data_IF_065594449077
#
_entry.id   IF_065594449077
#
_cell.length_a   1.000
_cell.length_b   1.000
_cell.length_c   1.000
_cell.angle_alpha   90.00
_cell.angle_beta   90.00
_cell.angle_gamma   90.00
#
_symmetry.space_group_name_H-M   'P 1'
#
loop_
_entity.id
_entity.type
_entity.pdbx_description
1 polymer ?
#
# COMPACT_ATOMS: atom_id res chain seq x y z
N UNK A 1 -9.98 -31.54 -19.92
CA UNK A 1 -11.27 -30.02 -19.89
C UNK A 1 -10.06 -28.59 -19.58
N UNK A 2 -9.63 -27.90 -20.45
CA UNK A 2 -9.06 -27.02 -20.38
C UNK A 2 -9.30 -25.98 -19.59
N UNK A 3 -9.08 -25.53 -18.67
CA UNK A 3 -9.66 -24.30 -17.84
C UNK A 3 -8.69 -23.33 -18.35
N UNK A 4 -9.86 -22.42 -19.60
CA UNK A 4 -10.00 -20.98 -20.31
C UNK A 4 -10.00 -20.23 -18.61
N UNK A 5 -9.40 -19.94 -18.03
CA UNK A 5 -9.48 -18.57 -16.99
C UNK A 5 -9.31 -17.30 -18.11
N UNK A 6 -10.49 -16.63 -18.60
CA UNK A 6 -10.53 -15.51 -19.18
C UNK A 6 -9.19 -14.61 -18.79
N UNK A 7 -8.58 -14.02 -19.71
CA UNK A 7 -7.79 -12.83 -19.39
C UNK A 7 -8.23 -11.69 -18.75
N UNK A 8 -9.55 -11.44 -19.12
CA UNK A 8 -10.02 -9.97 -18.13
C UNK A 8 -10.50 -10.81 -16.50
N UNK A 9 -10.48 -11.97 -16.12
CA UNK A 9 -10.82 -12.48 -15.13
C UNK A 9 -9.33 -12.02 -14.37
N UNK A 10 -8.20 -12.24 -15.24
CA UNK A 10 -6.74 -12.34 -14.86
C UNK A 10 -6.21 -11.02 -14.52
N UNK A 11 -6.70 -10.10 -15.41
CA UNK A 11 -6.34 -8.11 -15.43
C UNK A 11 -6.88 -8.16 -14.51
N UNK A 12 -8.31 -8.25 -13.57
CA UNK A 12 -9.02 -7.75 -12.44
C UNK A 12 -7.97 -8.08 -11.29
N UNK A 13 -7.16 -9.58 -11.65
CA UNK A 13 -6.84 -10.44 -10.08
C UNK A 13 -5.29 -9.42 -9.69
N UNK A 14 -4.44 -9.11 -11.05
CA UNK A 14 -3.02 -8.43 -10.86
C UNK A 14 -3.00 -7.18 -9.88
N UNK A 15 -4.08 -6.29 -9.95
CA UNK A 15 -4.04 -4.78 -9.74
C UNK A 15 -3.79 -5.09 -7.85
N UNK A 16 -4.18 -5.38 -7.02
CA UNK A 16 -4.65 -5.66 -5.89
C UNK A 16 -3.14 -5.69 -4.13
N UNK A 17 -2.32 -6.02 -4.62
CA UNK A 17 -1.33 -6.30 -3.77
C UNK A 17 0.25 -5.15 -3.89
N UNK A 18 0.72 -5.59 -2.54
CA UNK A 18 2.13 -4.74 -2.31
C UNK A 18 2.36 -4.48 -0.98
N UNK A 19 3.62 -4.33 -0.58
CA UNK A 19 4.87 -4.61 -1.08
C UNK A 19 6.01 -4.65 -0.04
N UNK A 20 7.10 -4.31 0.01
CA UNK A 20 8.68 -4.56 0.94
C UNK A 20 9.45 -3.60 1.63
N UNK A 21 9.86 -4.04 2.74
CA UNK A 21 10.81 -3.68 3.49
C UNK A 21 11.37 -4.11 4.47
N UNK A 22 11.92 -4.21 6.15
CA UNK A 22 12.88 -4.61 7.10
C UNK A 22 12.52 -4.32 8.56
N UNK A 23 12.80 -4.99 9.31
CA UNK A 23 12.71 -4.62 11.16
C UNK A 23 13.59 -5.26 11.80
N UNK A 24 13.39 -5.01 13.61
CA UNK A 24 14.43 -5.54 14.30
C UNK A 24 14.56 -6.27 15.94
N UNK A 25 15.47 -6.85 16.26
CA UNK A 25 15.78 -7.61 17.13
C UNK A 25 16.26 -7.24 18.33
N UNK A 26 16.07 -7.16 19.35
CA UNK A 26 16.01 -6.37 20.92
C UNK A 26 17.83 -7.50 21.34
N UNK A 27 18.27 -6.87 22.01
CA UNK A 27 19.06 -6.99 23.26
C UNK A 27 19.77 -6.03 23.70
N UNK A 28 19.41 -5.65 25.26
CA UNK A 28 19.93 -5.17 26.06
C UNK A 28 21.36 -5.71 26.80
N UNK A 29 22.31 -5.20 27.00
CA UNK A 29 22.84 -4.75 28.59
C UNK A 29 23.96 -3.63 28.16
N UNK A 30 24.36 -2.89 29.39
CA UNK A 30 25.44 -2.41 29.92
C UNK A 30 26.25 -1.90 29.18
N UNK A 31 26.46 -0.32 29.70
CA UNK A 31 27.50 0.34 28.70
C UNK A 31 28.93 1.21 29.20
N UNK A 32 29.83 1.44 28.51
CA UNK A 32 30.68 1.71 28.96
C UNK A 32 30.91 2.94 28.11
N UNK A 33 30.96 4.27 28.51
CA UNK A 33 31.29 5.61 28.38
C UNK A 33 32.16 5.77 27.35
N UNK A 34 32.66 6.01 26.67
CA UNK A 34 34.12 6.56 25.43
C UNK A 34 33.73 7.42 25.07
N UNK A 35 34.23 8.71 24.89
CA UNK A 35 34.42 10.05 24.63
C UNK A 35 35.32 9.39 23.25
N UNK A 36 34.61 10.23 22.27
CA UNK A 36 34.60 10.23 20.54
C UNK A 36 34.72 11.52 20.33
N UNK A 37 36.21 11.89 20.16
CA UNK A 37 36.53 13.58 18.96
C UNK A 37 35.24 13.65 18.02
N UNK A 38 34.87 14.83 17.68
CA UNK A 38 34.01 14.63 16.44
C UNK A 38 35.33 15.06 15.27
N UNK A 39 35.37 13.77 14.78
CA UNK A 39 36.19 14.15 13.55
C UNK A 39 35.18 14.60 12.53
N UNK A 40 35.29 15.61 12.04
CA UNK A 40 33.86 15.96 10.87
C UNK A 40 34.32 14.98 9.57
N UNK A 41 33.71 13.82 9.53
CA UNK A 41 33.49 13.19 8.98
C UNK A 41 32.61 13.75 7.37
N UNK A 42 33.24 14.17 6.34
CA UNK A 42 32.08 14.34 5.12
C UNK A 42 30.86 14.33 4.80
N UNK A 43 29.91 14.60 4.89
CA UNK A 43 28.54 14.31 5.11
C UNK A 43 28.23 13.22 3.55
N UNK A 44 28.00 12.41 3.60
CA UNK A 44 27.85 11.42 2.68
C UNK A 44 26.45 11.42 2.56
N UNK A 45 25.46 12.10 1.44
CA UNK A 45 24.40 11.86 1.28
C UNK A 45 24.25 11.38 0.05
N UNK A 46 22.64 10.56 0.96
CA UNK A 46 21.92 9.21 0.64
C UNK A 46 21.01 9.43 -1.12
N UNK A 47 21.63 8.94 -2.01
CA UNK A 47 20.69 9.45 -3.46
C UNK A 47 20.25 8.17 -3.65
N UNK A 48 19.16 8.41 -4.25
CA UNK A 48 18.04 7.30 -5.12
C UNK A 48 18.34 7.94 -6.57
N UNK A 49 18.56 6.96 -7.49
CA UNK A 49 18.54 6.96 -8.63
C UNK A 49 17.57 6.68 -9.08
N UNK A 50 16.73 6.62 -9.83
CA UNK A 50 15.14 6.50 -10.46
C UNK A 50 15.16 6.28 -11.87
N UNK A 51 15.29 4.75 -12.14
CA UNK A 51 15.37 4.03 -13.82
C UNK A 51 14.29 4.84 -14.65
N UNK A 52 14.62 5.02 -15.97
CA UNK A 52 13.23 5.03 -17.06
C UNK A 52 11.85 4.50 -16.36
N UNK A 53 10.81 5.48 -16.33
CA UNK A 53 9.35 5.05 -16.00
C UNK A 53 8.10 5.33 -16.36
N UNK A 54 7.30 4.76 -16.38
CA UNK A 54 6.36 4.98 -17.59
C UNK A 54 5.27 6.44 -16.60
N UNK A 55 5.61 7.77 -16.95
CA UNK A 55 5.46 8.54 -16.99
C UNK A 55 4.31 9.94 -17.85
N UNK A 56 3.08 9.31 -18.70
CA UNK A 56 2.85 9.61 -19.61
C UNK A 56 2.03 10.63 -19.54
N UNK A 57 1.28 11.34 -20.65
CA UNK A 57 1.09 13.02 -20.43
C UNK A 57 -0.41 12.30 -19.93
N UNK A 58 -0.99 11.77 -19.83
CA UNK A 58 -2.52 11.62 -19.51
C UNK A 58 -1.96 11.74 -17.69
N UNK A 59 -0.77 11.16 -17.17
CA UNK A 59 -0.57 11.13 -16.15
C UNK A 59 -0.42 12.29 -15.26
N UNK A 60 0.21 13.12 -16.52
CA UNK A 60 0.66 14.90 -15.65
C UNK A 60 -0.57 15.41 -15.64
N UNK A 61 -1.50 15.13 -16.09
CA UNK A 61 -3.38 15.62 -16.17
C UNK A 61 -3.47 15.65 -14.41
N UNK A 62 -2.91 14.91 -13.59
CA UNK A 62 -2.95 14.56 -12.04
C UNK A 62 -2.47 14.54 -11.50
N UNK A 63 -1.10 14.06 -11.85
CA UNK A 63 -0.07 14.23 -11.13
C UNK A 63 0.98 15.28 -11.58
N UNK A 64 1.99 15.46 -10.33
CA UNK A 64 3.35 16.23 -10.90
C UNK A 64 4.45 16.32 -10.08
N UNK A 65 5.37 15.59 -11.17
CA UNK A 65 6.59 15.57 -10.45
C UNK A 65 7.15 16.19 -9.50
N UNK A 66 7.90 16.07 -8.21
CA UNK A 66 8.74 17.08 -7.26
C UNK A 66 10.06 16.07 -6.86
N UNK A 67 10.84 16.32 -7.60
CA UNK A 67 12.27 15.30 -7.53
C UNK A 67 12.70 16.11 -6.01
N UNK A 68 12.73 17.39 -5.75
CA UNK A 68 12.80 18.13 -4.53
C UNK A 68 12.14 17.38 -3.28
N UNK A 69 11.10 17.34 -3.15
CA UNK A 69 10.75 16.25 -2.15
C UNK A 69 10.89 15.16 -1.71
N UNK A 70 10.92 14.66 -3.19
CA UNK A 70 11.84 13.25 -3.04
C UNK A 70 12.86 12.76 -2.50
N UNK A 71 13.78 13.87 -2.85
CA UNK A 71 15.33 14.09 -2.45
C UNK A 71 15.22 14.50 -0.37
N UNK A 72 14.31 15.09 0.02
CA UNK A 72 13.93 15.35 1.32
C UNK A 72 13.49 14.45 1.91
N UNK A 73 13.16 13.31 1.37
CA UNK A 73 12.26 12.11 1.71
C UNK A 73 13.46 10.69 1.98
N UNK A 74 13.97 10.81 0.78
CA UNK A 74 15.51 10.15 1.00
C UNK A 74 16.39 10.37 1.79
N UNK A 75 16.69 11.48 2.27
CA UNK A 75 16.89 12.27 3.15
C UNK A 75 16.66 12.14 4.52
N UNK A 76 15.14 11.79 5.20
CA UNK A 76 14.90 11.87 5.66
C UNK A 76 14.73 10.43 6.33
N UNK A 77 15.08 9.28 5.18
CA UNK A 77 14.95 8.08 5.45
C UNK A 77 16.39 7.55 5.79
N UNK A 78 17.29 8.33 5.11
CA UNK A 78 19.03 7.94 5.53
C UNK A 78 19.34 8.32 7.02
N UNK A 79 18.01 9.04 7.27
CA UNK A 79 18.66 9.62 8.98
C UNK A 79 17.87 8.61 10.46
N UNK A 80 16.66 8.40 9.93
CA UNK A 80 16.16 7.49 10.16
C UNK A 80 16.40 6.28 10.72
N UNK A 81 16.46 5.27 9.22
CA UNK A 81 16.95 4.07 8.64
C UNK A 81 18.64 3.79 8.63
N UNK A 82 19.65 2.62 9.57
CA UNK A 82 20.54 2.38 10.04
C UNK A 82 21.51 2.30 8.37
N UNK A 83 22.52 2.52 7.66
CA UNK A 83 23.13 1.98 6.81
C UNK A 83 22.92 0.48 6.30
N UNK A 84 22.74 -0.37 6.99
CA UNK A 84 22.82 -1.34 6.25
C UNK A 84 21.73 -2.01 6.35
N UNK A 85 20.64 -1.53 6.13
CA UNK A 85 19.14 -1.55 6.34
C UNK A 85 18.36 -0.64 5.38
N UNK A 86 19.51 0.65 5.03
CA UNK A 86 19.08 1.39 3.52
C UNK A 86 19.04 0.57 2.28
N UNK A 87 17.20 0.57 2.02
CA UNK A 87 16.81 -0.32 0.98
C UNK A 87 16.21 0.43 -0.10
N UNK A 88 16.09 0.76 -1.28
CA UNK A 88 15.32 1.77 -2.33
C UNK A 88 14.00 1.05 -2.48
N UNK A 89 13.81 -0.29 -2.45
CA UNK A 89 12.77 -0.72 -2.41
C UNK A 89 11.51 -0.85 -1.08
N UNK A 90 12.26 -0.95 0.11
CA UNK A 90 11.81 -0.25 1.24
C UNK A 90 11.52 1.03 1.42
N UNK A 91 12.56 1.83 0.99
CA UNK A 91 12.00 3.48 1.02
C UNK A 91 10.85 4.06 -0.05
N UNK A 92 10.74 3.49 -1.30
CA UNK A 92 9.89 3.40 -1.81
C UNK A 92 8.10 2.61 -1.91
N UNK A 93 8.50 1.57 -1.21
CA UNK A 93 7.63 0.80 -1.15
C UNK A 93 6.84 0.95 0.73
N UNK A 94 7.61 1.23 1.46
CA UNK A 94 6.99 1.40 2.81
C UNK A 94 6.92 2.79 3.02
N UNK A 95 8.45 3.40 2.94
CA UNK A 95 8.41 4.62 3.88
C UNK A 95 7.53 5.80 2.67
N UNK A 96 7.52 5.82 1.66
CA UNK A 96 6.33 6.37 0.74
C UNK A 96 5.19 6.39 0.84
N UNK A 97 5.40 4.99 0.88
CA UNK A 97 3.35 5.38 1.14
C UNK A 97 3.14 5.66 2.45
N UNK A 98 4.04 5.46 3.55
CA UNK A 98 3.36 5.71 5.17
C UNK A 98 3.85 7.41 5.27
N UNK A 99 4.13 8.09 4.64
CA UNK A 99 4.68 9.56 4.71
C UNK A 99 3.24 9.89 4.25
N UNK A 100 3.06 9.52 2.68
CA UNK A 100 1.68 9.90 1.79
C UNK A 100 0.28 9.89 2.74
N UNK A 101 0.22 8.60 3.41
CA UNK A 101 -1.24 7.91 4.02
C UNK A 101 -1.00 9.34 5.20
N UNK A 102 -0.15 9.33 5.97
CA UNK A 102 -0.21 10.24 7.55
C UNK A 102 -0.41 11.31 7.21
N UNK A 103 0.33 12.00 5.91
CA UNK A 103 -0.45 13.17 5.01
C UNK A 103 -1.87 13.45 4.66
N UNK A 104 -2.26 12.21 4.15
CA UNK A 104 -3.50 12.76 3.79
C UNK A 104 -4.89 12.32 4.54
N UNK A 105 -4.44 11.28 5.36
CA UNK A 105 -5.47 10.98 6.71
C UNK A 105 -5.48 11.97 7.81
N UNK A 106 -4.86 13.28 7.65
CA UNK A 106 -5.61 14.24 8.52
C UNK A 106 -5.15 15.33 7.75
N UNK A 107 -6.24 16.53 8.33
CA UNK A 107 -6.40 17.97 8.02
C UNK A 107 -5.06 18.31 7.32
N UNK A 108 -5.49 18.78 5.62
CA UNK A 108 -4.66 19.51 5.23
C UNK A 108 -3.44 21.08 6.00
N UNK A 109 -2.17 20.77 5.51
CA UNK A 109 -1.54 22.13 6.45
C UNK A 109 -0.96 22.80 5.21
N UNK A 110 -0.54 24.06 5.62
CA UNK A 110 -0.18 25.50 4.76
C UNK A 110 0.93 24.21 3.99
N UNK A 111 1.98 23.56 4.93
CA UNK A 111 2.88 23.27 4.01
C UNK A 111 3.09 22.17 3.70
N UNK A 112 1.93 21.17 3.74
CA UNK A 112 1.57 20.12 3.19
C UNK A 112 2.06 19.84 1.61
N UNK A 113 2.92 18.78 1.20
CA UNK A 113 2.81 18.83 -0.53
C UNK A 113 1.28 18.40 -0.90
N UNK A 114 1.33 19.15 -2.30
CA UNK A 114 0.32 19.27 -3.47
C UNK A 114 -0.08 17.65 -3.30
N UNK A 115 -1.58 17.49 -3.61
CA UNK A 115 -2.43 16.35 -4.13
C UNK A 115 -1.39 15.51 -5.15
N UNK A 116 -1.39 16.38 -6.26
CA UNK A 116 -0.69 16.00 -7.76
C UNK A 116 0.64 15.15 -7.10
N UNK A 117 1.09 16.09 -6.09
CA UNK A 117 2.73 15.47 -5.71
C UNK A 117 2.62 14.18 -5.04
N UNK A 118 1.61 14.13 -4.07
CA UNK A 118 1.76 12.70 -3.09
C UNK A 118 0.75 11.60 -4.43
N UNK A 119 0.45 11.82 -5.21
CA UNK A 119 -0.55 11.11 -6.64
C UNK A 119 1.23 10.19 -7.18
N UNK A 120 1.69 11.20 -7.43
CA UNK A 120 3.30 11.14 -8.11
C UNK A 120 3.79 9.99 -7.53
N UNK A 121 4.18 10.57 -6.09
CA UNK A 121 4.90 9.32 -5.17
C UNK A 121 3.72 7.92 -4.98
N UNK A 122 2.60 7.83 -4.61
CA UNK A 122 2.38 6.64 -4.79
C UNK A 122 2.09 6.08 -6.46
N UNK A 123 2.45 6.63 -7.60
CA UNK A 123 2.55 5.89 -8.68
C UNK A 123 3.94 5.57 -8.61
N UNK A 124 4.68 6.05 -8.65
CA UNK A 124 6.33 5.42 -8.49
C UNK A 124 6.54 4.40 -7.34
N UNK A 125 5.65 4.30 -6.13
CA UNK A 125 5.91 3.35 -5.01
C UNK A 125 5.40 2.47 -5.90
N UNK A 126 4.16 2.19 -6.49
CA UNK A 126 3.35 1.82 -7.17
C UNK A 126 4.09 0.87 -8.35
N UNK A 127 4.92 1.11 -8.96
CA UNK A 127 5.50 1.11 -10.17
C UNK A 127 7.17 0.09 -10.12
N UNK A 128 7.71 0.68 -8.89
CA UNK A 128 8.64 -0.12 -8.56
C UNK A 128 8.42 -0.97 -7.97
N UNK A 129 7.14 -1.18 -6.71
CA UNK A 129 7.11 -2.29 -6.18
C UNK A 129 6.46 -3.84 -7.09
N UNK A 130 6.11 -2.83 -8.15
CA UNK A 130 5.44 -4.14 -9.59
C UNK A 130 6.85 -4.84 -9.86
N UNK A 131 7.84 -3.79 -10.51
CA UNK A 131 8.97 -4.28 -11.15
C UNK A 131 9.90 -4.93 -9.73
N UNK A 132 10.02 -4.53 -8.59
CA UNK A 132 10.27 -5.55 -7.72
C UNK A 132 10.37 -6.68 -7.35
N UNK A 133 8.39 -7.17 -7.07
CA UNK A 133 8.08 -8.62 -7.25
C UNK A 133 8.40 -9.38 -8.77
N UNK A 134 8.34 -8.13 -9.80
CA UNK A 134 8.65 -9.30 -11.41
C UNK A 134 9.93 -9.87 -10.86
N UNK A 135 11.04 -9.15 -10.61
CA UNK A 135 12.40 -9.77 -10.20
C UNK A 135 12.68 -10.45 -9.64
N UNK A 136 11.95 -10.81 -7.90
CA UNK A 136 11.66 -11.47 -7.11
C UNK A 136 11.33 -12.77 -7.39
N UNK A 137 10.24 -12.82 -8.39
CA UNK A 137 9.69 -13.88 -8.56
C UNK A 137 10.90 -14.89 -10.08
N UNK A 138 11.45 -13.87 -10.70
CA UNK A 138 12.48 -14.31 -11.72
C UNK A 138 13.98 -14.64 -11.16
N UNK A 139 14.24 -14.04 -10.15
CA UNK A 139 15.35 -14.94 -9.40
C UNK A 139 14.77 -15.99 -8.32
N UNK A 140 13.50 -16.33 -7.85
CA UNK A 140 13.68 -17.14 -6.98
C UNK A 140 12.46 -17.90 -7.51
N UNK A 141 12.40 -18.53 -9.16
CA UNK A 141 11.44 -19.62 -9.75
C UNK A 141 10.85 -20.37 -9.18
N UNK A 142 9.81 -21.09 -8.88
CA UNK A 142 8.97 -22.23 -8.78
C UNK A 142 8.44 -22.91 -10.31
N UNK A 143 8.57 -24.20 -9.47
CA UNK A 143 8.44 -25.52 -10.65
C UNK A 143 6.71 -24.93 -11.50
N UNK A 144 6.63 -24.71 -12.59
CA UNK A 144 5.38 -24.35 -13.48
C UNK A 144 4.77 -22.43 -13.18
N UNK A 145 5.59 -22.01 -12.62
CA UNK A 145 5.38 -20.40 -12.78
C UNK A 145 6.02 -20.22 -14.36
N UNK A 146 5.33 -18.85 -14.76
CA UNK A 146 5.45 -18.65 -16.18
C UNK A 146 6.39 -17.74 -15.95
N UNK A 147 8.15 -18.47 -16.06
CA UNK A 147 9.30 -17.47 -16.20
C UNK A 147 10.36 -17.21 -17.22
N UNK A 148 10.47 -16.48 -17.96
CA UNK A 148 10.11 -15.32 -17.44
C UNK A 148 8.64 -14.95 -17.98
N UNK A 149 8.15 -13.79 -17.41
CA UNK A 149 6.33 -13.33 -17.07
C UNK A 149 5.87 -13.20 -18.48
N UNK A 150 4.89 -12.78 -19.06
CA UNK A 150 4.57 -12.47 -20.39
C UNK A 150 4.84 -10.98 -19.94
N UNK A 151 5.66 -10.06 -21.02
CA UNK A 151 5.64 -8.63 -20.86
C UNK A 151 4.69 -7.78 -21.46
N UNK A 152 4.20 -7.24 -20.92
CA UNK A 152 3.63 -5.71 -21.51
C UNK A 152 3.66 -4.59 -21.70
N UNK A 153 4.55 -3.90 -22.56
CA UNK A 153 4.88 -2.69 -22.46
C UNK A 153 4.12 -1.50 -21.74
N UNK A 154 4.47 -0.65 -21.17
CA UNK A 154 3.57 0.45 -20.74
C UNK A 154 3.23 0.91 -21.21
N UNK A 155 1.62 1.55 -21.42
CA UNK A 155 1.35 2.41 -22.91
C UNK A 155 -0.02 3.71 -21.79
N UNK A 156 0.22 4.74 -22.07
CA UNK A 156 -0.16 5.73 -22.23
C UNK A 156 -1.80 5.12 -22.10
N UNK A 157 -2.65 4.60 -23.01
CA UNK A 157 -3.87 4.43 -22.67
C UNK A 157 -4.02 2.87 -21.53
N UNK A 158 -3.27 2.24 -21.18
CA UNK A 158 -3.22 1.68 -19.98
C UNK A 158 -3.26 2.30 -18.56
N UNK A 159 -2.95 3.72 -18.55
CA UNK A 159 -3.17 4.16 -17.44
C UNK A 159 -4.52 4.65 -17.65
N UNK A 160 -5.65 5.18 -18.54
CA UNK A 160 -6.26 5.72 -18.65
C UNK A 160 -7.95 5.39 -17.29
N UNK A 161 -7.58 4.32 -17.51
CA UNK A 161 -8.35 3.86 -15.53
C UNK A 161 -8.04 4.69 -14.96
N UNK A 162 -6.98 4.69 -14.48
CA UNK A 162 -5.69 5.07 -13.22
C UNK A 162 -6.18 6.53 -13.48
N UNK A 163 -6.13 7.40 -14.22
CA UNK A 163 -6.39 8.76 -14.85
C UNK A 163 -7.98 8.98 -14.10
N UNK A 164 -8.87 8.32 -14.87
CA UNK A 164 -9.97 8.38 -14.72
C UNK A 164 -10.60 8.36 -13.33
N UNK A 165 -10.23 7.21 -12.24
CA UNK A 165 -10.46 7.05 -10.97
C UNK A 165 -9.86 8.22 -10.26
N UNK A 166 -8.48 8.68 -10.35
CA UNK A 166 -8.38 9.42 -9.68
C UNK A 166 -8.89 11.32 -9.65
N UNK A 167 -9.68 11.16 -10.97
CA UNK A 167 -10.34 12.60 -11.30
C UNK A 167 -11.78 11.92 -10.87
N UNK A 168 -12.36 10.72 -10.55
CA UNK A 168 -13.48 11.37 -10.27
C UNK A 168 -13.37 11.24 -8.18
N UNK A 169 -12.25 10.99 -7.51
CA UNK A 169 -11.67 11.09 -6.19
C UNK A 169 -11.47 12.84 -5.75
N UNK A 170 -11.00 13.17 -6.67
CA UNK A 170 -10.58 14.34 -7.07
C UNK A 170 -11.67 15.56 -6.80
N UNK A 171 -12.79 15.30 -7.80
CA UNK A 171 -14.34 16.03 -8.14
C UNK A 171 -14.32 15.67 -6.52
N UNK A 172 -15.02 14.92 -6.02
CA UNK A 172 -15.36 14.34 -4.72
C UNK A 172 -14.87 15.19 -3.56
N UNK A 173 -13.22 15.15 -3.74
CA UNK A 173 -13.06 15.71 -2.41
C UNK A 173 -13.00 17.56 -2.88
N UNK A 174 -12.87 18.08 -4.14
CA UNK A 174 -13.41 19.37 -4.51
C UNK A 174 -15.34 20.01 -4.15
N UNK A 175 -15.43 18.76 -4.07
CA UNK A 175 -17.02 18.87 -4.06
C UNK A 175 -17.53 19.41 -2.73
N UNK A 176 -18.54 19.50 -2.85
CA UNK A 176 -19.39 19.92 -1.25
C UNK A 176 -19.59 19.26 -0.24
N UNK A 177 -19.49 19.18 1.16
CA UNK A 177 -19.65 18.33 2.01
C UNK A 177 -20.45 17.03 1.76
N UNK A 178 -21.47 17.15 1.47
CA UNK A 178 -22.61 15.72 0.84
C UNK A 178 -21.59 14.85 0.02
N UNK A 179 -21.13 15.65 -0.95
CA UNK A 179 -20.44 14.90 -2.11
C UNK A 179 -18.92 14.13 -1.78
N UNK A 180 -18.41 14.57 -0.77
CA UNK A 180 -17.28 14.32 -0.13
C UNK A 180 -18.05 13.11 1.09
N UNK A 181 -18.76 13.07 1.62
CA UNK A 181 -19.20 12.09 2.36
C UNK A 181 -19.82 11.26 1.81
N UNK A 182 -20.81 11.27 0.71
CA UNK A 182 -21.16 10.14 -0.66
C UNK A 182 -19.94 9.60 -0.72
N UNK A 183 -19.47 10.19 -1.47
CA UNK A 183 -18.19 9.50 -2.30
C UNK A 183 -17.64 8.31 -1.04
N UNK A 184 -16.83 8.95 0.07
CA UNK A 184 -16.73 8.32 1.48
C UNK A 184 -17.08 6.73 1.66
N UNK A 185 -19.11 7.01 1.73
CA UNK A 185 -19.79 5.56 1.95
C UNK A 185 -19.09 5.04 0.78
N UNK A 186 -19.67 5.30 -0.09
CA UNK A 186 -19.73 4.28 -1.49
C UNK A 186 -18.09 3.44 -1.69
N UNK A 187 -16.93 4.09 -1.21
CA UNK A 187 -15.95 3.62 -1.19
C UNK A 187 -15.61 2.90 -0.44
N UNK A 188 -16.20 2.55 0.59
CA UNK A 188 -16.30 1.40 1.33
C UNK A 188 -16.31 -0.21 0.33
N UNK A 189 -17.45 0.36 -0.31
CA UNK A 189 -17.95 -1.09 -1.02
C UNK A 189 -17.82 -0.91 -2.89
N UNK A 190 -16.82 0.17 -2.93
CA UNK A 190 -16.27 0.31 -4.47
C UNK A 190 -16.83 1.18 -5.10
N UNK A 191 -18.38 1.61 -5.33
CA UNK A 191 -18.68 2.26 -6.75
C UNK A 191 -18.39 1.92 -7.68
N UNK A 192 -17.48 2.75 -8.39
CA UNK A 192 -17.01 2.14 -10.07
C UNK A 192 -15.04 1.88 -9.46
N UNK A 193 -14.55 1.72 -8.29
CA UNK A 193 -13.59 1.58 -7.59
C UNK A 193 -13.53 0.05 -7.41
N UNK A 194 -12.73 -0.29 -6.81
CA UNK A 194 -11.99 -1.54 -6.14
C UNK A 194 -12.32 -0.87 -4.32
N UNK A 195 -13.41 -1.27 -3.67
CA UNK A 195 -13.72 -1.10 -2.59
C UNK A 195 -13.21 -1.17 -1.31
N UNK A 196 -12.78 -0.58 -0.52
CA UNK A 196 -11.96 -0.05 0.74
C UNK A 196 -12.10 -1.38 1.42
N UNK A 197 -13.11 -2.16 1.65
CA UNK A 197 -13.42 -3.39 2.70
C UNK A 197 -12.87 -4.57 1.73
N UNK A 198 -12.97 -4.09 0.15
CA UNK A 198 -12.46 -5.56 -0.67
C UNK A 198 -11.01 -5.68 -0.95
N UNK A 199 -10.43 -4.29 -0.66
CA UNK A 199 -9.09 -4.55 -0.63
C UNK A 199 -8.19 -4.55 0.93
N UNK A 200 -9.15 -4.18 1.86
CA UNK A 200 -8.62 -4.39 3.12
C UNK A 200 -8.57 -5.60 3.55
N UNK A 201 -9.86 -6.69 2.99
CA UNK A 201 -9.88 -7.96 2.99
C UNK A 201 -8.93 -8.79 2.33
N UNK A 202 -9.01 -7.98 1.10
CA UNK A 202 -7.84 -8.91 0.07
C UNK A 202 -6.11 -8.85 1.04
N UNK A 203 -6.24 -7.95 1.18
CA UNK A 203 -4.61 -8.07 2.05
C UNK A 203 -4.55 -8.42 3.14
N UNK A 204 -5.49 -8.34 4.08
CA UNK A 204 -5.23 -8.90 4.90
C UNK A 204 -5.37 -10.32 4.95
N UNK A 205 -5.84 -11.18 3.88
CA UNK A 205 -5.98 -12.21 3.98
C UNK A 205 -5.06 -13.10 2.80
N UNK A 206 -4.39 -12.48 2.12
CA UNK A 206 -3.27 -12.39 1.09
C UNK A 206 -1.97 -12.76 2.66
N UNK A 207 -1.45 -11.61 3.72
CA UNK A 207 -0.81 -11.20 4.39
C UNK A 207 -0.31 -12.97 5.54
N UNK A 208 -1.97 -13.25 5.83
CA UNK A 208 -2.12 -14.33 7.00
C UNK A 208 -1.51 -15.34 5.87
N UNK A 209 -2.06 -15.77 4.26
CA UNK A 209 -1.44 -16.61 3.69
C UNK A 209 0.10 -16.69 3.32
N UNK A 210 1.05 -15.68 3.35
CA UNK A 210 2.20 -15.68 2.83
C UNK A 210 3.02 -16.10 4.69
N UNK A 211 2.41 -15.87 5.59
CA UNK A 211 2.88 -15.97 7.13
C UNK A 211 2.76 -17.46 7.30
N UNK A 212 1.66 -18.23 6.87
CA UNK A 212 1.16 -19.72 7.27
C UNK A 212 1.33 -20.31 5.96
N UNK A 213 0.09 -20.48 4.98
CA UNK A 213 0.64 -21.51 4.10
C UNK A 213 1.64 -21.73 2.82
N UNK A 214 1.85 -20.42 2.78
CA UNK A 214 2.90 -20.08 1.49
C UNK A 214 4.13 -19.57 1.75
N UNK A 215 4.30 -19.89 3.26
CA UNK A 215 5.90 -19.22 3.97
C UNK A 215 6.90 -20.14 3.22
N UNK A 216 7.89 -19.42 2.66
CA UNK A 216 9.05 -19.53 1.99
C UNK A 216 9.42 -21.23 3.10
N UNK A 217 10.12 -21.97 2.25
CA UNK A 217 10.24 -22.82 2.68
C UNK A 217 12.30 -22.89 3.48
N UNK A 218 12.79 -21.82 2.64
CA UNK A 218 14.22 -21.26 3.62
C UNK A 218 14.03 -19.96 4.26
N UNK A 219 12.67 -19.72 4.53
CA UNK A 219 12.23 -18.50 5.60
C UNK A 219 11.78 -18.39 7.26
N UNK A 220 11.91 -18.00 7.99
CA UNK A 220 11.35 -18.00 8.83
C UNK A 220 10.30 -16.53 9.53
N UNK A 221 8.94 -17.05 9.04
CA UNK A 221 7.96 -16.03 9.74
C UNK A 221 7.65 -15.48 11.17
N UNK A 222 7.93 -14.52 11.46
CA UNK A 222 8.09 -13.77 12.74
C UNK A 222 6.90 -14.08 13.26
N UNK A 223 6.74 -14.79 14.88
CA UNK A 223 5.41 -15.17 15.46
C UNK A 223 4.83 -14.35 15.93
N UNK A 224 3.77 -14.17 15.50
CA UNK A 224 2.17 -13.27 15.56
C UNK A 224 2.50 -11.66 15.06
N UNK A 225 3.52 -11.98 13.52
CA UNK A 225 3.45 -10.83 12.71
C UNK A 225 2.53 -9.81 12.09
N UNK A 226 1.49 -10.43 12.08
CA UNK A 226 -0.42 -10.02 11.55
C UNK A 226 -0.79 -10.84 12.30
N UNK A 227 -2.07 -11.05 12.75
CA UNK A 227 -3.22 -10.93 13.38
C UNK A 227 -4.57 -10.77 12.74
N UNK A 228 -5.44 -11.72 12.05
CA UNK A 228 -6.32 -10.61 11.45
C UNK A 228 -7.36 -11.08 12.34
N UNK A 229 -8.61 -10.49 12.69
CA UNK A 229 -9.54 -10.65 13.69
C UNK A 229 -11.31 -10.69 12.57
N UNK A 230 -11.23 -11.83 12.79
CA UNK A 230 -12.39 -12.42 11.20
C UNK A 230 -13.81 -11.40 11.58
N UNK A 231 -13.63 -11.12 13.08
CA UNK A 231 -15.30 -11.25 13.28
C UNK A 231 -15.50 -9.68 13.69
N UNK A 232 -14.76 -8.96 12.76
CA UNK A 232 -14.78 -7.30 13.19
C UNK A 232 -14.18 -6.40 12.23
N UNK A 233 -14.62 -5.47 11.37
CA UNK A 233 -14.19 -4.87 10.43
C UNK A 233 -13.15 -4.05 10.73
N UNK A 234 -12.51 -3.91 9.77
CA UNK A 234 -10.73 -3.56 9.57
C UNK A 234 -10.49 -3.55 11.05
N UNK A 235 -9.99 -5.00 11.21
CA UNK A 235 -9.14 -5.01 12.63
C UNK A 235 -8.40 -6.51 12.31
N UNK A 236 -6.98 -5.64 12.84
CA UNK A 236 -5.64 -6.36 12.73
C UNK A 236 -4.80 -5.90 13.67
N UNK A 237 -3.86 -6.89 14.03
CA UNK A 237 -2.87 -6.61 14.72
C UNK A 237 -1.51 -7.17 14.17
N UNK A 238 -0.50 -5.87 14.15
CA UNK A 238 0.80 -6.17 13.43
C UNK A 238 1.91 -5.81 14.39
N UNK A 239 2.74 -6.71 14.19
CA UNK A 239 4.20 -6.42 14.91
C UNK A 239 5.16 -5.38 14.82
N UNK A 240 5.10 -4.84 13.39
CA UNK A 240 5.33 -3.49 13.19
C UNK A 240 4.57 -2.41 13.69
N UNK A 241 5.49 -1.27 13.79
CA UNK A 241 5.17 -0.04 14.38
C UNK A 241 4.06 0.85 13.65
N UNK A 242 2.99 0.78 14.22
CA UNK A 242 1.51 1.55 13.89
C UNK A 242 1.86 2.77 13.13
N UNK A 243 1.16 3.07 12.09
CA UNK A 243 1.10 4.23 11.22
C UNK A 243 0.07 5.24 11.87
N UNK A 244 0.78 6.77 12.33
CA UNK A 244 0.32 7.40 13.51
C UNK A 244 -0.93 7.46 13.17
N UNK A 245 -1.34 7.85 12.34
CA UNK A 245 -3.46 7.96 11.97
C UNK A 245 -3.71 6.45 12.14
N UNK A 246 -3.54 5.47 12.40
CA UNK A 246 -3.94 4.27 12.50
C UNK A 246 -5.14 4.10 14.29
N UNK A 247 -4.16 4.18 14.71
CA UNK A 247 -4.64 4.18 16.49
C UNK A 247 -5.97 5.27 16.72
N UNK A 248 -5.77 6.94 15.50
CA UNK A 248 -6.80 8.13 15.99
C UNK A 248 -8.57 7.22 15.13
N UNK A 249 -7.87 6.93 14.03
CA UNK A 249 -8.90 6.30 13.29
C UNK A 249 -9.71 5.17 13.83
N UNK A 250 -9.37 4.02 14.51
CA UNK A 250 -9.92 3.03 15.00
C UNK A 250 -10.50 4.02 16.39
N UNK A 251 -10.01 4.72 16.77
CA UNK A 251 -10.58 5.18 18.60
C UNK A 251 -11.85 6.12 17.47
N UNK A 252 -12.13 6.95 16.40
CA UNK A 252 -12.95 7.52 15.46
C UNK A 252 -14.03 6.97 15.03
N UNK A 253 -13.98 5.41 14.69
CA UNK A 253 -14.64 4.80 14.02
C UNK A 253 -15.17 4.07 15.43
N UNK A 254 -14.84 3.27 16.20
CA UNK A 254 -15.39 2.99 17.44
C UNK A 254 -16.48 4.11 18.26
N UNK A 255 -15.96 5.26 18.35
CA UNK A 255 -17.15 6.18 18.77
C UNK A 255 -18.27 7.05 18.05
N UNK A 256 -18.01 6.59 16.80
CA UNK A 256 -19.02 7.16 15.86
C UNK A 256 -19.89 5.67 15.94
N UNK A 257 -19.45 4.48 15.88
CA UNK A 257 -20.22 3.41 16.30
C UNK A 257 -21.47 3.37 17.33
N UNK A 258 -20.65 4.05 18.94
CA UNK A 258 -21.53 4.58 19.51
C UNK A 258 -22.41 5.60 19.56
N UNK A 259 -22.53 6.44 19.11
CA UNK A 259 -22.90 7.92 18.91
C UNK A 259 -24.23 7.68 18.56
N UNK A 260 -24.99 8.31 19.76
CA UNK A 260 -26.74 8.37 19.00
C UNK A 260 -26.91 8.71 18.08
N UNK A 261 -28.06 8.32 17.65
CA UNK A 261 -28.42 8.68 16.26
C UNK A 261 -27.61 8.54 14.79
N UNK A 262 -26.57 7.89 15.15
CA UNK A 262 -25.32 7.51 13.86
C UNK A 262 -26.11 6.62 13.39
N UNK A 263 -26.06 6.71 11.45
CA UNK A 263 -25.72 5.61 10.73
C UNK A 263 -24.83 4.42 10.55
N UNK A 264 -23.85 3.86 11.78
CA UNK A 264 -22.66 2.70 11.35
C UNK A 264 -23.57 1.58 11.45
N UNK A 265 -24.81 1.01 12.00
CA UNK A 265 -25.43 0.00 12.06
C UNK A 265 -25.75 -0.02 10.39
N UNK A 266 -26.53 0.62 10.08
CA UNK A 266 -26.97 0.44 8.47
C UNK A 266 -25.97 0.83 7.69
N UNK A 267 -24.95 1.46 7.49
CA UNK A 267 -23.92 1.43 6.79
C UNK A 267 -22.99 -0.09 6.70
N UNK A 268 -22.74 -0.56 8.44
CA UNK A 268 -22.04 -1.81 8.01
C UNK A 268 -22.87 -2.64 7.47
N UNK A 269 -24.38 -3.09 7.88
CA UNK A 269 -25.32 -4.20 7.79
C UNK A 269 -25.33 -4.21 6.26
N UNK A 270 -25.42 -2.85 5.31
CA UNK A 270 -26.23 -2.52 4.09
C UNK A 270 -27.37 -2.05 4.38
N UNK A 271 -28.08 -1.42 3.45
CA UNK A 271 -29.68 -0.91 2.99
C UNK A 271 -29.29 -0.73 1.69
N UNK A 272 -30.77 -0.67 1.00
CA UNK A 272 -31.66 -0.56 -0.23
C UNK A 272 -31.17 -1.74 -1.19
N UNK A 273 -30.25 -2.79 -0.23
CA UNK A 273 -30.17 -3.50 -1.20
C UNK A 273 -28.10 -4.03 -1.25
N UNK A 274 -27.81 -2.96 -0.87
CA UNK A 274 -26.03 -3.15 -0.69
C UNK A 274 -25.80 -4.19 0.15
N UNK A 275 -24.39 -4.81 -0.13
CA UNK A 275 -24.09 -5.93 0.55
C UNK A 275 -23.58 -5.59 2.07
N UNK A 276 -23.55 -6.25 2.95
CA UNK A 276 -22.80 -6.21 4.26
C UNK A 276 -21.73 -5.69 4.25
N UNK A 277 -20.94 -4.82 4.81
CA UNK A 277 -19.43 -4.70 4.46
C UNK A 277 -18.55 -6.15 5.28
N UNK A 278 -19.01 -6.71 6.58
CA UNK A 278 -18.32 -8.11 6.58
C UNK A 278 -18.11 -9.11 5.93
N UNK A 279 -19.77 -9.39 4.99
CA UNK A 279 -19.29 -10.25 3.98
C UNK A 279 -18.67 -10.27 2.84
N UNK A 280 -18.25 -8.57 2.28
CA UNK A 280 -17.14 -7.92 1.24
C UNK A 280 -16.14 -8.28 1.75
N UNK A 281 -15.77 -8.06 3.14
CA UNK A 281 -13.99 -8.04 3.80
C UNK A 281 -14.04 -9.58 3.69
N UNK A 282 -14.50 -10.57 4.13
CA UNK A 282 -14.31 -11.82 4.23
C UNK A 282 -14.35 -12.77 2.73
N UNK A 283 -15.16 -12.05 1.77
CA UNK A 283 -15.08 -12.41 0.49
C UNK A 283 -13.45 -11.99 -0.16
N UNK A 284 -12.95 -10.67 0.45
CA UNK A 284 -11.75 -10.08 -0.04
C UNK A 284 -10.78 -11.39 0.61
N UNK A 285 -10.80 -11.31 1.60
CA UNK A 285 -9.85 -12.51 2.72
C UNK A 285 -9.86 -13.82 1.95
N UNK A 286 -10.77 -14.44 1.21
CA UNK A 286 -11.12 -16.04 0.74
C UNK A 286 -9.88 -15.41 -0.55
N UNK A 287 -10.50 -14.67 -1.28
CA UNK A 287 -10.08 -14.30 -2.79
C UNK A 287 -8.20 -13.57 -2.30
N UNK A 288 -7.93 -13.15 -1.10
CA UNK A 288 -6.33 -13.07 -1.08
C UNK A 288 -5.42 -14.09 -0.61
N UNK A 289 -5.97 -15.18 0.11
CA UNK A 289 -5.74 -16.72 0.02
C UNK A 289 -5.28 -17.24 -0.95
N UNK A 290 -6.79 -17.18 -1.59
CA UNK A 290 -6.61 -18.17 -3.04
C UNK A 290 -5.94 -17.56 -3.77
N UNK A 291 -5.18 -16.15 -4.17
CA UNK A 291 -4.26 -15.84 -5.07
C UNK A 291 -3.21 -16.07 -4.88
N UNK A 292 -2.90 -15.85 -3.65
CA UNK A 292 -1.69 -16.16 -2.67
C UNK A 292 -0.85 -17.46 -2.18
N UNK A 293 -2.54 -18.59 -2.57
CA UNK A 293 -2.09 -19.83 -2.26
C UNK A 293 -0.80 -20.96 -3.13
N UNK A 294 -0.25 -21.49 -2.37
CA UNK A 294 1.10 -22.19 -3.14
C UNK A 294 0.43 -22.80 -4.45
N UNK A 295 -0.92 -23.18 -4.01
CA UNK A 295 -1.46 -23.94 -5.88
C UNK A 295 -1.51 -22.79 -6.72
N UNK A 296 -1.25 -21.88 -6.42
CA UNK A 296 -1.37 -20.78 -7.72
C UNK A 296 0.40 -20.13 -8.02
N UNK A 297 0.75 -21.48 -8.80
CA UNK A 297 2.12 -20.90 -9.23
C UNK A 297 2.90 -19.81 -10.06
N UNK A 298 1.56 -18.93 -10.03
CA UNK A 298 2.25 -17.51 -10.69
C UNK A 298 2.02 -16.91 -9.53
N UNK A 299 2.53 -16.99 -8.34
CA UNK A 299 2.33 -15.55 -6.95
C UNK A 299 2.97 -16.42 -6.15
N UNK A 300 3.64 -17.70 -6.60
CA UNK A 300 3.82 -18.86 -5.32
C UNK A 300 5.52 -18.01 -4.97
N UNK A 301 5.52 -17.85 -3.51
CA UNK A 301 6.99 -17.19 -3.59
C UNK A 301 8.10 -18.53 -2.12
N UNK A 302 7.74 -19.57 -2.34
CA UNK A 302 8.30 -20.66 -1.75
C UNK A 302 9.53 -20.70 -1.66
N UNK A 303 10.31 -20.21 -2.75
CA UNK A 303 11.74 -20.03 -3.10
C UNK A 303 12.15 -19.01 -2.30
N UNK A 304 11.57 -18.03 -2.20
CA UNK A 304 12.31 -16.41 -1.84
C UNK A 304 12.97 -16.56 -0.44
N UNK A 305 14.31 -16.09 -1.02
CA UNK A 305 15.23 -16.09 0.63
C UNK A 305 14.33 -15.09 1.40
N UNK A 306 14.96 -14.79 2.92
CA UNK A 306 14.35 -14.41 3.67
C UNK A 306 14.62 -12.95 4.23
N UNK A 307 15.60 -12.44 3.30
CA UNK A 307 15.94 -10.84 2.72
C UNK A 307 14.49 -10.80 2.03
N UNK A 308 14.23 -11.43 0.91
CA UNK A 308 13.45 -10.89 -0.19
C UNK A 308 11.67 -10.93 0.83
N UNK A 309 11.66 -12.24 1.57
CA UNK A 309 10.54 -12.17 2.52
C UNK A 309 10.31 -11.24 3.69
N UNK A 310 11.13 -10.88 4.38
CA UNK A 310 11.07 -10.13 5.22
C UNK A 310 10.87 -8.72 4.49
N UNK A 311 11.41 -8.70 3.47
CA UNK A 311 10.67 -7.56 2.34
C UNK A 311 9.38 -7.63 1.91
N UNK A 312 9.07 -8.34 1.58
CA UNK A 312 7.89 -8.97 1.18
C UNK A 312 6.74 -8.65 2.41
N UNK A 313 6.88 -9.41 3.47
CA UNK A 313 6.33 -8.93 4.89
C UNK A 313 6.02 -7.88 5.41
N UNK A 314 7.46 -6.78 5.42
CA UNK A 314 7.35 -5.09 5.50
C UNK A 314 6.12 -4.62 5.43
N UNK A 315 5.87 -4.33 4.16
CA UNK A 315 4.80 -3.53 3.78
C UNK A 315 3.45 -3.70 3.49
N UNK A 316 3.69 -5.38 3.26
CA UNK A 316 2.09 -6.10 3.16
C UNK A 316 1.34 -5.69 4.15
N UNK A 317 2.23 -5.64 5.49
CA UNK A 317 2.00 -4.60 6.96
C UNK A 317 1.34 -3.01 6.51
N UNK A 318 2.73 -2.14 6.20
CA UNK A 318 2.20 -0.99 6.39
C UNK A 318 1.24 -0.74 5.51
N UNK A 319 1.57 -1.25 4.09
CA UNK A 319 0.25 -0.84 2.90
C UNK A 319 -1.28 -1.20 3.84
N UNK A 320 -1.32 -2.58 3.67
CA UNK A 320 -2.77 -2.86 4.55
C UNK A 320 -3.18 -2.04 6.09
N UNK A 321 -2.62 -1.31 6.99
CA UNK A 321 -2.44 -0.40 7.80
C UNK A 321 -3.13 0.78 6.84
N UNK A 322 -2.27 0.99 6.18
CA UNK A 322 -2.58 2.57 5.05
C UNK A 322 -4.13 2.53 4.51
N UNK A 323 -4.67 0.93 4.20
CA UNK A 323 -6.15 0.72 3.50
C UNK A 323 -7.08 0.37 4.92
N UNK A 324 -6.26 0.04 5.59
CA UNK A 324 -7.54 0.05 7.65
C UNK A 324 -7.53 1.58 8.04
N UNK A 325 -6.85 1.84 8.23
CA UNK A 325 -6.71 3.58 8.58
C UNK A 325 -8.01 4.31 7.71
N UNK A 326 -7.50 4.57 6.02
CA UNK A 326 -8.21 4.92 5.05
C UNK A 326 -10.43 4.22 5.65
N UNK A 327 -10.19 2.70 5.69
CA UNK A 327 -11.43 2.61 5.82
C UNK A 327 -11.85 2.78 7.06
N UNK A 328 -11.39 2.96 7.73
CA UNK A 328 -11.79 3.08 9.07
C UNK A 328 -12.13 5.09 8.75
N UNK A 329 -11.09 5.38 8.30
CA UNK A 329 -11.82 6.77 8.61
C UNK A 329 -13.19 7.37 7.36
N UNK A 330 -12.98 6.39 6.40
CA UNK A 330 -14.61 6.51 5.60
C UNK A 330 -15.73 5.70 6.51
N UNK A 331 -15.59 5.13 7.09
CA UNK A 331 -16.73 4.36 8.13
C UNK A 331 -17.18 5.46 9.11
N UNK A 332 -16.21 6.05 10.12
CA UNK A 332 -16.38 6.94 11.09
C UNK A 332 -17.22 8.04 10.26
N UNK A 333 -16.60 8.72 9.14
CA UNK A 333 -17.18 10.09 8.74
C UNK A 333 -18.25 9.38 8.07
N UNK A 334 -18.79 8.74 7.25
CA UNK A 334 -20.18 8.56 6.97
C UNK A 334 -21.68 8.04 8.17
N UNK A 335 -20.82 7.58 9.10
CA UNK A 335 -21.54 7.46 10.20
C UNK A 335 -21.73 8.47 10.69
N UNK A 336 -21.02 9.43 10.79
CA UNK A 336 -21.60 10.70 12.00
C UNK A 336 -21.86 12.03 11.12
N UNK A 337 -21.51 11.50 9.64
CA UNK A 337 -21.90 12.79 8.67
C UNK A 337 -20.70 13.91 8.59
N UNK A 338 -19.54 13.40 9.45
CA UNK A 338 -18.45 14.68 9.03
C UNK A 338 -17.55 14.70 7.89
N UNK A 339 -17.97 16.24 7.20
CA UNK A 339 -16.87 16.22 5.90
C UNK A 339 -15.89 16.10 5.85
N UNK A 340 -15.17 16.77 7.17
CA UNK A 340 -13.52 16.96 7.02
C UNK A 340 -12.83 15.41 7.18
N UNK A 341 -13.54 14.58 7.97
CA UNK A 341 -13.32 13.22 7.92
C UNK A 341 -13.36 12.47 6.28
N UNK A 342 -14.17 13.11 6.13
CA UNK A 342 -14.83 12.63 4.91
C UNK A 342 -13.79 12.68 3.65
N UNK A 343 -13.38 13.95 3.66
CA UNK A 343 -12.43 14.90 2.75
C UNK A 343 -10.28 13.92 3.11
N UNK A 344 -10.63 13.68 4.54
CA UNK A 344 -9.32 13.21 4.54
C UNK A 344 -9.46 11.31 4.08
N UNK A 345 -10.47 10.59 4.51
CA UNK A 345 -10.91 9.48 3.59
C UNK A 345 -11.00 9.22 2.18
N UNK A 346 -11.27 10.59 1.66
CA UNK A 346 -11.64 10.43 0.09
C UNK A 346 -9.90 10.66 -0.50
N UNK A 347 -9.15 11.91 -0.09
CA UNK A 347 -8.06 12.07 -0.14
C UNK A 347 -6.57 10.60 -0.21
N UNK A 348 -6.88 9.69 1.15
CA UNK A 348 -6.34 8.61 1.34
C UNK A 348 -6.76 7.72 0.42
N UNK A 349 -7.79 7.38 -0.03
CA UNK A 349 -8.65 6.32 -1.05
C UNK A 349 -8.10 6.74 -2.64
N UNK A 350 -7.96 8.06 -2.93
CA UNK A 350 -7.45 8.96 -4.04
C UNK A 350 -5.87 7.73 -4.18
N UNK A 351 -5.27 7.93 -3.16
CA UNK A 351 -3.83 7.38 -3.23
C UNK A 351 -3.69 5.90 -3.27
N UNK A 352 -4.63 5.38 -3.36
CA UNK A 352 -4.39 3.78 -3.13
C UNK A 352 -4.70 3.24 -4.89
N UNK A 353 -5.34 4.19 -5.80
CA UNK A 353 -5.64 4.12 -7.01
C UNK A 353 -4.07 4.04 -7.61
N UNK A 354 -3.18 5.18 -7.83
CA UNK A 354 -2.19 5.02 -8.80
C UNK A 354 -1.08 4.23 -8.29
N UNK A 355 -1.07 3.63 -6.58
CA UNK A 355 -0.24 2.34 -5.78
C UNK A 355 -0.80 1.04 -7.08
N UNK A 356 -2.00 0.85 -6.65
CA UNK A 356 -2.36 -0.46 -7.40
C UNK A 356 -1.82 -0.73 -8.97
N UNK A 357 -2.61 0.55 -9.61
CA UNK A 357 -2.07 0.58 -11.08
C UNK A 357 -1.51 0.51 -11.07
N UNK A 358 -0.46 1.73 -11.08
CA UNK A 358 0.84 1.34 -11.46
C UNK A 358 1.80 -0.01 -10.80
N UNK A 359 1.54 -0.91 -9.87
CA UNK A 359 1.61 -1.89 -9.11
C UNK A 359 1.58 -3.25 -10.30
N UNK A 360 0.42 -3.35 -11.08
CA UNK A 360 0.12 -4.05 -12.03
C UNK A 360 1.00 -4.00 -13.30
N UNK A 361 1.32 -2.92 -13.65
CA UNK A 361 1.84 -2.17 -14.74
C UNK A 361 3.66 -2.70 -14.71
N UNK A 362 4.24 -2.48 -13.43
CA UNK A 362 5.48 -2.62 -12.67
C UNK A 362 6.02 -4.22 -13.02
N UNK A 363 4.47 -4.82 -12.35
CA UNK A 363 4.79 -6.72 -12.59
C UNK A 363 4.82 -6.62 -13.66
N UNK A 364 4.55 -6.68 -14.70
CA UNK A 364 4.12 -7.02 -16.25
C UNK A 364 5.13 -5.99 -17.63
N UNK A 365 5.78 -5.01 -17.28
CA UNK A 365 6.70 -4.87 -17.93
C UNK A 365 8.10 -5.61 -18.00
N UNK A 366 8.26 -5.97 -19.15
CA UNK A 366 9.98 -7.13 -18.74
C UNK A 366 11.11 -5.50 -19.10
N UNK A 367 11.19 -4.55 -19.46
CA UNK A 367 12.13 -3.14 -19.57
C UNK A 367 12.51 -2.37 -18.38
N UNK A 368 11.21 -2.68 -17.30
CA UNK A 368 10.96 -1.89 -16.01
C UNK A 368 12.71 -2.38 -15.39
N UNK A 369 13.10 -1.09 -14.88
CA UNK A 369 15.15 -1.71 -14.04
C UNK A 369 14.18 -1.34 -12.08
N UNK A 370 15.19 -1.62 -11.41
CA UNK A 370 14.54 -1.08 -10.04
C UNK A 370 16.15 0.13 -9.84
N UNK A 371 15.47 0.59 -8.99
CA UNK A 371 16.23 1.70 -8.61
C UNK A 371 16.84 1.07 -7.67
N UNK A 372 18.11 2.17 -7.48
CA UNK A 372 19.26 2.26 -7.17
C UNK A 372 19.56 3.26 -5.71
N UNK A 373 20.35 3.28 -4.44
CA UNK A 373 20.77 4.33 -3.57
C UNK A 373 22.41 4.23 -4.19
N UNK A 374 23.11 5.33 -4.39
CA UNK A 374 24.77 5.63 -4.20
C UNK A 374 24.64 6.83 -3.44
N UNK A 375 26.04 6.83 -2.86
CA UNK A 375 26.35 8.08 -1.86
C UNK A 375 27.23 8.77 -2.54
N UNK A 376 26.79 10.23 -2.55
CA UNK A 376 27.53 11.19 -3.15
C UNK A 376 28.67 12.02 -1.87
N UNK A 377 29.77 11.74 -2.02
CA UNK A 377 30.35 13.26 -1.28
C UNK A 377 30.13 14.30 -1.63
N UNK A 378 29.77 15.05 -0.45
CA UNK A 378 29.61 16.92 -0.95
C UNK A 378 30.45 17.31 -1.42
#
# INVERSE_FOLDING_TARGET
MPNYISRRAFFLGAMRAGAAGLATTVISNTGVLHNIAAAHSSSRRLQLNLPPYPFFNNLKTVMSEDLGLLNRLVSNYARETPTAFQNPIDFLSRYVPVYVFEKTLRPSEPDDPSLPTLLWLMHLAGYFGGVWLRDAFIRFPVPGSPNPRPGFPPTEAGFNSVVARINAALTAFNGNDAEAIAYAEASLRGAQLQGLTDNYGYNAGYLDQILTGSKPTNAIAPVGYFIYHETLLFDGTYAVEEIRPLDKWRKHAQRAASRPGNRYAEIVTGAGGADALPAIQSAGVARGKATWSPLNTFLAIANFDQPTYDLLLVTSAYFLQCIQATGLAALAASAVGNADWARAAVRSNAMAVPYGGSYSIGLFDNTGQLPTFTYTDD
#
